data_IF_097250119175
#
_entry.id   IF_097250119175
#
_cell.length_a   1.000
_cell.length_b   1.000
_cell.length_c   1.000
_cell.angle_alpha   90.00
_cell.angle_beta   90.00
_cell.angle_gamma   90.00
#
_symmetry.space_group_name_H-M   'P 1'
#
loop_
_entity.id
_entity.type
_entity.pdbx_description
1 polymer ?
#
# COMPACT_ATOMS: atom_id res chain seq x y z
N UNK A 1 4.89 0.34 -1.77
CA UNK A 1 4.55 1.16 -2.63
C UNK A 1 2.93 1.65 -2.99
N UNK A 2 2.93 2.84 -3.04
CA UNK A 2 1.39 3.23 -3.27
C UNK A 2 0.49 2.66 -4.30
N UNK A 3 0.61 1.31 -4.51
CA UNK A 3 -0.79 0.98 -5.12
C UNK A 3 -1.83 1.23 -4.03
N UNK A 4 -2.71 2.29 -4.35
CA UNK A 4 -3.60 2.98 -3.66
C UNK A 4 -5.20 1.83 -3.94
N UNK A 5 -4.79 0.67 -3.49
CA UNK A 5 -5.90 -0.06 -3.49
C UNK A 5 -5.69 -0.74 -2.42
N UNK A 6 -6.46 -0.66 -1.56
CA UNK A 6 -6.59 -2.02 0.05
C UNK A 6 -7.22 -3.03 -0.09
N UNK A 7 -5.71 -3.68 -0.29
CA UNK A 7 -5.55 -5.12 -0.46
C UNK A 7 -5.65 -5.62 0.80
N UNK A 8 -7.02 -6.23 0.59
CA UNK A 8 -7.86 -6.73 2.19
C UNK A 8 -8.29 -7.97 2.06
N UNK A 9 -7.40 -8.98 2.44
CA UNK A 9 -7.46 -10.53 2.95
C UNK A 9 -8.57 -10.66 4.15
N UNK A 10 -8.96 -11.10 3.99
CA UNK A 10 -9.62 -12.25 5.00
C UNK A 10 -9.01 -13.34 5.36
N UNK A 11 -8.68 -12.87 7.14
CA UNK A 11 -7.39 -13.99 7.69
C UNK A 11 -8.60 -14.96 8.11
N UNK A 12 -7.87 -16.54 7.48
CA UNK A 12 -8.90 -17.59 7.64
C UNK A 12 -8.03 -17.65 9.57
N UNK A 13 -9.44 -17.50 10.07
CA UNK A 13 -9.45 -17.93 11.67
C UNK A 13 -8.61 -19.41 12.07
N UNK A 14 -7.80 -19.96 12.26
CA UNK A 14 -7.31 -21.01 12.33
C UNK A 14 -7.99 -20.90 13.96
N UNK A 15 -8.93 -21.86 14.25
CA UNK A 15 -9.01 -22.19 15.89
C UNK A 15 -7.79 -22.53 16.74
N UNK A 16 -7.76 -21.28 16.99
CA UNK A 16 -6.11 -21.56 18.20
C UNK A 16 -6.76 -21.87 19.72
N UNK A 17 -6.34 -22.85 20.43
CA UNK A 17 -6.68 -23.11 21.81
C UNK A 17 -6.71 -21.88 22.08
N UNK A 18 -7.67 -21.68 23.87
CA UNK A 18 -7.52 -20.31 24.43
C UNK A 18 -6.03 -20.48 25.53
N UNK A 19 -5.29 -20.02 24.87
CA UNK A 19 -3.97 -19.77 26.09
C UNK A 19 -4.34 -18.07 26.31
N UNK A 20 -4.78 -18.23 27.21
CA UNK A 20 -5.47 -17.12 27.83
C UNK A 20 -3.95 -16.28 28.85
N UNK A 21 -3.05 -15.22 28.41
CA UNK A 21 -2.25 -14.87 28.86
C UNK A 21 -2.17 -13.10 28.90
N UNK A 22 -2.79 -12.62 29.99
CA UNK A 22 -3.35 -11.30 30.01
C UNK A 22 -1.86 -10.69 30.09
N UNK A 23 -0.92 -10.05 29.32
CA UNK A 23 0.28 -9.44 29.18
C UNK A 23 -0.44 -7.69 28.76
N UNK A 24 0.18 -7.14 30.05
CA UNK A 24 0.13 -5.52 29.85
C UNK A 24 1.18 -5.18 28.35
N UNK A 25 1.65 -4.10 27.71
CA UNK A 25 2.23 -3.34 26.45
C UNK A 25 3.21 -4.42 26.45
N UNK A 26 3.05 -4.99 25.16
CA UNK A 26 4.09 -5.97 25.09
C UNK A 26 5.41 -5.72 24.53
N UNK A 27 6.59 -5.87 25.38
CA UNK A 27 7.83 -5.29 24.93
C UNK A 27 8.00 -6.22 23.51
N UNK A 28 7.86 -5.88 22.16
CA UNK A 28 7.60 -6.70 21.42
C UNK A 28 8.74 -7.98 20.90
N UNK A 29 9.91 -7.55 21.85
CA UNK A 29 10.69 -8.52 21.80
C UNK A 29 10.87 -9.82 22.68
N UNK A 30 9.29 -9.53 23.30
CA UNK A 30 9.29 -11.32 24.16
C UNK A 30 9.21 -12.35 23.48
N UNK A 31 9.87 -13.69 23.81
CA UNK A 31 9.28 -15.14 23.06
C UNK A 31 7.93 -15.16 23.24
N UNK A 32 7.43 -15.37 22.30
CA UNK A 32 5.85 -16.23 22.09
C UNK A 32 5.14 -15.75 21.13
N UNK A 33 3.79 -15.89 20.81
CA UNK A 33 2.58 -15.08 19.94
C UNK A 33 2.68 -13.76 20.31
N UNK A 34 2.37 -12.59 19.34
CA UNK A 34 1.81 -11.44 19.37
C UNK A 34 0.65 -11.51 18.40
N UNK A 35 -0.46 -11.78 18.96
CA UNK A 35 -1.52 -11.44 17.72
C UNK A 35 -2.23 -10.30 18.06
N UNK A 36 -2.33 -9.34 16.42
CA UNK A 36 -3.33 -8.64 16.65
C UNK A 36 -4.55 -9.16 15.39
N UNK A 37 -5.78 -8.50 15.84
CA UNK A 37 -7.06 -8.90 14.58
C UNK A 37 -7.89 -7.85 14.88
N UNK A 38 -8.07 -6.90 13.85
CA UNK A 38 -9.00 -5.84 13.73
C UNK A 38 -9.80 -5.92 12.55
N UNK A 39 -11.26 -5.55 13.11
CA UNK A 39 -12.43 -5.53 11.95
C UNK A 39 -12.57 -4.05 11.84
N UNK A 40 -12.52 -3.72 10.49
CA UNK A 40 -12.67 -2.31 9.63
C UNK A 40 -13.41 -2.15 9.07
N UNK A 41 -14.26 -1.04 9.29
CA UNK A 41 -15.39 -0.59 8.32
C UNK A 41 -14.59 0.57 7.25
N UNK A 42 -14.48 0.27 5.82
CA UNK A 42 -13.88 1.14 4.90
C UNK A 42 -14.76 1.85 3.98
N UNK A 43 -14.53 3.56 4.26
CA UNK A 43 -16.04 4.16 2.79
C UNK A 43 -14.49 4.81 2.41
N UNK A 44 -14.50 4.35 0.67
CA UNK A 44 -13.81 4.94 -0.24
C UNK A 44 -14.36 5.39 -1.24
N UNK A 45 -13.78 6.14 -1.63
CA UNK A 45 -14.79 7.32 -2.90
C UNK A 45 -13.29 7.33 -4.27
N UNK A 46 -13.40 6.84 -5.27
CA UNK A 46 -12.52 6.60 -5.99
C UNK A 46 -13.13 7.33 -7.24
N UNK A 47 -12.43 8.30 -7.96
CA UNK A 47 -12.60 8.75 -9.24
C UNK A 47 -11.38 8.77 -10.27
N UNK A 48 -11.80 7.77 -11.26
CA UNK A 48 -10.30 7.14 -12.10
C UNK A 48 -11.20 6.58 -13.15
N UNK A 49 -10.36 6.71 -14.21
CA UNK A 49 -11.27 5.89 -15.54
C UNK A 49 -10.59 4.56 -15.43
N UNK A 50 -9.83 4.02 -14.56
CA UNK A 50 -9.44 3.09 -14.30
C UNK A 50 -9.45 2.07 -13.09
N UNK A 51 -10.95 3.14 -13.14
CA UNK A 51 -12.41 2.57 -11.66
C UNK A 51 -13.20 1.86 -12.37
N UNK A 52 -13.78 -0.11 -12.04
CA UNK A 52 -13.88 -0.73 -12.63
C UNK A 52 -15.47 -0.72 -12.12
N UNK A 53 -15.46 -0.02 -11.41
CA UNK A 53 -17.17 0.24 -10.79
C UNK A 53 -18.04 0.41 -12.08
N UNK A 54 -19.26 -0.23 -11.82
CA UNK A 54 -20.57 -0.30 -12.69
C UNK A 54 -20.82 1.34 -14.05
N UNK A 55 -20.68 2.13 -12.62
CA UNK A 55 -20.63 3.75 -12.87
C UNK A 55 -19.96 4.48 -14.22
N UNK A 56 -18.53 3.56 -14.15
CA UNK A 56 -17.10 3.86 -15.18
C UNK A 56 -17.63 2.77 -16.05
N UNK A 57 -18.36 1.82 -16.57
CA UNK A 57 -18.44 0.55 -17.17
C UNK A 57 -18.39 1.45 -18.32
N UNK A 58 -19.35 2.47 -18.89
CA UNK A 58 -19.13 3.01 -20.44
C UNK A 58 -18.65 4.34 -20.50
N UNK A 59 -17.54 4.62 -20.72
CA UNK A 59 -16.89 6.12 -21.12
C UNK A 59 -17.24 6.85 -22.41
N UNK A 60 -17.23 7.84 -22.61
CA UNK A 60 -18.13 8.75 -23.79
C UNK A 60 -16.95 9.16 -24.75
N UNK A 61 -15.91 9.49 -24.11
CA UNK A 61 -14.64 9.46 -24.39
C UNK A 61 -13.28 9.48 -23.81
N UNK A 62 -11.94 9.75 -24.17
CA UNK A 62 -11.03 9.35 -23.35
C UNK A 62 -10.33 10.29 -22.99
N UNK A 63 -10.87 11.85 -22.80
CA UNK A 63 -10.53 13.08 -22.71
C UNK A 63 -10.84 13.61 -21.34
N UNK A 64 -11.78 12.91 -20.43
CA UNK A 64 -11.32 13.31 -18.84
C UNK A 64 -11.33 12.08 -18.22
N UNK A 65 -10.80 12.39 -16.96
CA UNK A 65 -11.27 11.01 -15.52
C UNK A 65 -12.60 10.48 -15.70
N UNK A 66 -12.58 9.27 -14.80
CA UNK A 66 -13.42 8.86 -15.05
C UNK A 66 -14.77 9.02 -13.86
N UNK A 67 -15.91 9.06 -13.17
CA UNK A 67 -16.66 9.29 -12.54
C UNK A 67 -16.36 9.12 -11.24
N UNK A 68 -16.50 9.98 -10.70
CA UNK A 68 -16.56 9.58 -8.93
C UNK A 68 -17.77 8.65 -8.65
N UNK A 69 -17.31 7.52 -7.69
CA UNK A 69 -17.69 6.39 -7.55
C UNK A 69 -17.62 6.43 -5.58
N UNK A 70 -18.13 5.55 -4.83
CA UNK A 70 -18.16 5.67 -3.27
C UNK A 70 -18.57 3.89 -2.89
N UNK A 71 -17.73 3.03 -2.20
CA UNK A 71 -18.11 1.86 -1.56
C UNK A 71 -17.62 1.74 -0.29
N UNK A 72 -18.68 1.05 0.62
CA UNK A 72 -18.73 0.62 1.46
C UNK A 72 -18.33 -1.08 1.77
N UNK A 73 -17.16 -0.95 2.48
CA UNK A 73 -16.54 -2.55 2.46
C UNK A 73 -16.02 -2.73 3.70
N UNK A 74 -15.73 -3.91 4.42
CA UNK A 74 -15.97 -4.39 6.03
C UNK A 74 -14.60 -5.40 5.08
N UNK A 75 -12.97 -5.23 6.20
CA UNK A 75 -12.31 -5.49 5.71
C UNK A 75 -11.23 -6.00 6.99
N UNK A 76 -10.98 -7.75 7.69
CA UNK A 76 -9.95 -7.27 8.97
C UNK A 76 -8.96 -7.12 8.21
N UNK A 77 -7.85 -6.15 9.33
CA UNK A 77 -6.32 -6.44 9.45
C UNK A 77 -5.58 -6.73 10.32
N UNK A 78 -4.45 -7.34 10.58
CA UNK A 78 -3.49 -7.66 11.41
C UNK A 78 -2.33 -8.31 11.44
N UNK A 79 -2.08 -8.28 12.46
CA UNK A 79 -0.66 -9.47 12.49
C UNK A 79 -0.01 -10.66 13.35
N UNK A 80 -0.15 -11.81 13.03
CA UNK A 80 0.43 -12.87 13.69
C UNK A 80 1.54 -12.80 13.59
N UNK A 81 2.46 -12.42 15.07
CA UNK A 81 3.49 -12.30 15.08
C UNK A 81 4.38 -13.62 16.01
N UNK A 82 5.01 -14.71 15.87
CA UNK A 82 6.00 -14.92 16.65
C UNK A 82 7.68 -14.89 16.78
N UNK A 83 7.73 -14.41 18.07
CA UNK A 83 9.29 -14.13 18.85
C UNK A 83 9.75 -15.47 19.74
N UNK A 84 11.33 -15.74 18.65
CA UNK A 84 11.72 -16.37 19.63
C UNK A 84 12.62 -16.61 21.04
N UNK A 85 13.01 -17.58 21.67
CA UNK A 85 13.29 -17.59 22.80
C UNK A 85 14.50 -16.86 23.35
N UNK A 86 15.61 -16.53 21.96
CA UNK A 86 16.37 -15.16 22.27
C UNK A 86 16.23 -13.74 22.04
N UNK A 87 14.53 -13.46 21.29
CA UNK A 87 14.07 -12.14 21.35
C UNK A 87 14.28 -11.49 20.08
N UNK A 88 15.60 -12.13 19.37
CA UNK A 88 16.53 -11.53 18.26
C UNK A 88 15.54 -11.54 17.11
N UNK A 89 14.68 -13.06 16.96
CA UNK A 89 14.40 -13.55 15.59
C UNK A 89 12.95 -13.51 15.41
N UNK A 90 11.87 -12.79 14.61
CA UNK A 90 10.32 -12.92 14.60
C UNK A 90 9.99 -13.78 13.38
N UNK A 91 8.83 -14.07 13.60
CA UNK A 91 8.30 -14.69 12.35
C UNK A 91 6.71 -13.75 12.25
N UNK A 92 6.79 -12.96 10.82
CA UNK A 92 5.14 -12.03 11.15
C UNK A 92 4.46 -13.00 9.68
N UNK A 93 3.09 -12.65 9.88
CA UNK A 93 1.90 -12.82 8.82
C UNK A 93 1.39 -11.94 9.04
N UNK A 94 1.01 -10.92 7.33
CA UNK A 94 -0.31 -10.11 7.79
C UNK A 94 0.30 -8.70 7.44
N UNK A 95 -0.39 -7.49 7.95
CA UNK A 95 -0.03 -5.83 7.63
C UNK A 95 0.93 -5.34 8.76
N UNK A 96 2.24 -5.43 8.40
CA UNK A 96 3.46 -5.01 9.16
C UNK A 96 3.30 -3.56 10.01
N UNK A 97 3.69 -3.32 10.99
CA UNK A 97 3.20 -1.81 11.86
C UNK A 97 4.07 -1.01 10.92
N UNK A 98 5.03 -1.06 10.77
CA UNK A 98 5.81 0.25 9.96
C UNK A 98 5.69 0.32 8.50
N UNK A 99 4.50 -0.52 7.91
CA UNK A 99 3.66 0.17 6.90
C UNK A 99 2.56 0.46 7.02
N UNK A 100 1.90 0.22 7.95
CA UNK A 100 0.25 0.30 8.44
C UNK A 100 0.12 2.20 8.88
N UNK A 101 1.36 2.59 9.46
CA UNK A 101 1.65 4.21 9.81
C UNK A 101 1.55 4.64 8.63
N UNK A 102 2.42 4.45 7.26
CA UNK A 102 2.70 4.67 6.32
C UNK A 102 1.52 5.04 5.32
N UNK A 103 0.83 4.22 5.98
CA UNK A 103 -0.82 4.04 4.91
C UNK A 103 -0.69 2.55 4.19
N UNK A 104 0.24 2.15 4.12
CA UNK A 104 0.51 0.53 2.87
C UNK A 104 0.46 -0.22 3.95
N UNK A 105 -1.31 -1.05 3.45
CA UNK A 105 -2.06 -2.07 4.19
C UNK A 105 -1.77 -3.23 3.36
N UNK A 106 -0.56 -3.82 2.78
CA UNK A 106 -0.39 -4.73 1.53
C UNK A 106 -0.48 -5.71 3.38
N UNK A 107 -0.78 -7.62 2.48
CA UNK A 107 -0.43 -8.34 3.51
C UNK A 107 0.81 -9.30 3.10
N UNK A 108 1.70 -9.48 4.29
CA UNK A 108 2.86 -9.82 4.00
C UNK A 108 3.45 -11.25 4.59
N UNK A 109 4.59 -11.70 4.53
CA UNK A 109 5.41 -13.01 5.65
C UNK A 109 6.41 -12.86 5.36
N UNK A 110 6.66 -12.91 6.35
CA UNK A 110 8.45 -12.33 6.54
C UNK A 110 8.84 -12.87 7.85
N UNK A 111 10.14 -12.54 8.05
CA UNK A 111 11.44 -12.56 9.86
C UNK A 111 11.93 -10.73 9.46
N UNK A 112 12.03 -11.12 10.78
CA UNK A 112 12.89 -10.06 11.02
C UNK A 112 13.91 -10.70 12.05
N UNK A 113 15.47 -10.15 11.81
CA UNK A 113 16.37 -10.63 12.82
C UNK A 113 17.24 -9.64 13.40
N UNK A 114 17.37 -9.27 14.17
CA UNK A 114 18.15 -7.94 15.30
C UNK A 114 19.85 -8.83 15.36
N UNK A 115 20.70 -8.22 14.81
CA UNK A 115 21.74 -8.61 15.09
C UNK A 115 22.22 -7.62 16.22
N UNK A 116 23.35 -7.68 16.99
CA UNK A 116 23.47 -6.66 17.91
C UNK A 116 24.56 -5.70 17.56
N UNK A 117 25.47 -6.15 16.09
CA UNK A 117 26.23 -5.17 15.67
C UNK A 117 25.74 -5.02 14.44
N UNK A 118 25.04 -5.03 14.00
CA UNK A 118 24.97 -5.29 12.34
C UNK A 118 23.66 -4.28 12.41
N UNK A 119 22.40 -4.51 13.37
CA UNK A 119 21.32 -4.05 13.25
C UNK A 119 20.23 -4.83 12.81
N UNK A 120 18.90 -4.57 12.20
CA UNK A 120 18.30 -5.28 12.29
C UNK A 120 17.37 -5.58 10.85
N UNK A 121 17.41 -6.46 10.45
CA UNK A 121 17.12 -6.68 8.58
C UNK A 121 15.65 -7.47 9.19
N UNK A 122 14.94 -6.75 8.22
CA UNK A 122 13.51 -7.69 7.51
C UNK A 122 13.45 -7.88 6.34
N UNK A 123 12.97 -9.61 6.35
CA UNK A 123 12.73 -10.20 5.03
C UNK A 123 11.67 -10.64 4.58
N UNK A 124 10.36 -10.06 3.66
CA UNK A 124 9.11 -10.04 3.54
C UNK A 124 8.76 -10.41 2.16
N UNK A 125 7.68 -11.36 2.44
CA UNK A 125 7.15 -12.01 1.01
C UNK A 125 5.51 -11.26 1.14
N UNK A 126 5.40 -10.71 -0.40
CA UNK A 126 3.81 -10.47 -0.82
C UNK A 126 3.26 -11.81 -1.08
N UNK A 127 2.33 -12.61 -0.63
CA UNK A 127 1.85 -13.24 -1.99
C UNK A 127 0.56 -12.23 -2.77
N UNK A 128 0.54 -12.69 -4.15
CA UNK A 128 -0.36 -12.65 -5.20
C UNK A 128 -1.89 -13.27 -4.01
N UNK A 129 -3.16 -12.02 -4.67
CA UNK A 129 -4.36 -12.66 -4.35
C UNK A 129 -4.88 -12.40 -5.13
N UNK A 130 -5.58 -13.33 -6.18
CA UNK A 130 -6.69 -13.59 -7.06
C UNK A 130 -7.93 -12.74 -6.66
N UNK A 131 -8.74 -12.11 -7.51
CA UNK A 131 -9.73 -11.42 -7.37
C UNK A 131 -9.80 -10.58 -6.36
N UNK A 132 -8.99 -10.07 -5.53
CA UNK A 132 -8.85 -8.81 -5.11
C UNK A 132 -9.14 -7.53 -5.19
N UNK A 133 -8.41 -7.25 -6.52
CA UNK A 133 -8.22 -5.95 -7.37
C UNK A 133 -8.96 -6.44 -8.81
N UNK A 134 -9.17 -5.67 -9.25
CA UNK A 134 -9.73 -5.80 -11.20
C UNK A 134 -9.14 -4.38 -11.72
N UNK A 135 -8.97 -4.41 -13.09
CA UNK A 135 -8.82 -3.91 -13.95
C UNK A 135 -9.66 -3.92 -15.13
N UNK A 136 -10.04 -2.69 -16.49
CA UNK A 136 -9.87 -2.72 -17.55
C UNK A 136 -9.18 -3.77 -18.08
N UNK A 137 -9.99 -4.79 -19.14
CA UNK A 137 -8.82 -5.75 -19.91
C UNK A 137 -8.79 -4.92 -21.65
N UNK A 138 -9.79 -3.57 -21.56
CA UNK A 138 -9.32 -2.67 -22.53
C UNK A 138 -9.86 -1.34 -21.78
N UNK A 139 -9.06 -0.66 -21.28
CA UNK A 139 -9.15 0.84 -20.97
C UNK A 139 -10.09 2.04 -21.52
N UNK A 140 -9.33 1.62 -23.18
CA UNK A 140 -9.76 2.49 -23.64
C UNK A 140 -10.85 2.58 -24.77
N UNK A 141 -11.76 1.51 -24.55
CA UNK A 141 -12.85 0.98 -25.13
C UNK A 141 -13.63 2.34 -24.82
N UNK A 142 -14.54 2.76 -25.71
CA UNK A 142 -16.22 4.04 -25.88
C UNK A 142 -17.18 3.21 -26.21
N UNK A 143 -17.84 4.44 -25.72
CA UNK A 143 -19.17 3.69 -26.22
C UNK A 143 -20.19 2.56 -25.86
N UNK A 144 -19.50 1.88 -25.10
CA UNK A 144 -20.03 0.41 -24.51
C UNK A 144 -18.96 0.06 -23.47
N UNK A 145 -19.59 -1.01 -22.58
CA UNK A 145 -19.69 -1.57 -21.41
C UNK A 145 -17.95 -2.00 -21.73
N UNK A 146 -16.81 -1.73 -20.80
CA UNK A 146 -15.58 -2.87 -20.67
C UNK A 146 -15.46 -3.54 -20.03
N UNK A 147 -15.21 -4.86 -20.00
CA UNK A 147 -14.68 -5.75 -19.32
C UNK A 147 -13.83 -6.03 -18.55
N UNK A 148 -13.76 -6.34 -17.03
CA UNK A 148 -13.50 -6.28 -15.87
C UNK A 148 -12.28 -7.56 -16.11
N UNK A 149 -11.21 -7.26 -15.48
CA UNK A 149 -10.04 -8.38 -15.34
C UNK A 149 -9.31 -8.54 -14.16
N UNK A 150 -9.16 -9.56 -13.62
CA UNK A 150 -8.21 -9.25 -12.33
C UNK A 150 -6.74 -8.96 -12.64
N UNK A 151 -5.90 -8.18 -11.16
CA UNK A 151 -5.10 -7.94 -11.50
C UNK A 151 -4.54 -8.74 -10.26
N UNK A 152 -2.94 -9.44 -10.78
CA UNK A 152 -2.48 -10.49 -10.01
C UNK A 152 -0.68 -9.32 -9.86
N UNK A 153 -0.28 -9.36 -8.32
CA UNK A 153 0.68 -8.90 -7.72
C UNK A 153 1.12 -9.76 -6.63
N UNK A 154 2.97 -10.33 -6.66
CA UNK A 154 3.35 -10.74 -6.04
C UNK A 154 4.84 -9.88 -5.65
N UNK A 155 5.50 -10.10 -4.99
CA UNK A 155 6.90 -9.44 -4.80
C UNK A 155 7.44 -9.52 -3.57
N UNK A 156 8.70 -8.86 -2.82
CA UNK A 156 8.77 -9.06 -1.79
C UNK A 156 10.19 -7.51 -1.72
N UNK A 157 10.31 -7.38 0.26
CA UNK A 157 11.01 -6.39 0.62
C UNK A 157 12.32 -6.70 1.49
N UNK A 158 13.02 -6.00 1.57
CA UNK A 158 14.32 -5.85 2.16
C UNK A 158 14.29 -4.55 3.18
N UNK A 159 14.40 -4.67 4.22
CA UNK A 159 14.74 -4.01 5.09
C UNK A 159 15.96 -3.92 6.27
N UNK A 160 16.52 -2.89 5.65
CA UNK A 160 18.25 -2.71 6.90
C UNK A 160 17.78 -1.52 8.05
N UNK A 161 17.69 -1.23 9.01
CA UNK A 161 17.63 -0.81 10.39
C UNK A 161 19.10 -0.42 10.63
N UNK A 162 19.88 0.73 10.56
CA UNK A 162 21.07 0.89 10.63
C UNK A 162 21.66 0.63 12.71
N UNK A 163 22.39 0.03 13.07
CA UNK A 163 22.25 0.35 14.41
C UNK A 163 23.87 1.69 14.86
N UNK A 164 23.52 2.73 13.81
CA UNK A 164 24.45 3.74 14.27
C UNK A 164 23.56 4.92 14.99
N UNK A 165 24.22 6.01 15.70
CA UNK A 165 23.72 7.33 16.07
C UNK A 165 21.94 7.83 15.64
N UNK A 166 22.59 8.03 13.99
CA UNK A 166 21.14 7.68 13.38
C UNK A 166 20.58 6.78 12.76
N UNK A 167 19.16 6.36 13.32
CA UNK A 167 18.18 5.81 13.08
C UNK A 167 17.98 5.07 11.39
N UNK A 168 18.46 5.06 10.51
CA UNK A 168 18.45 5.35 8.85
C UNK A 168 17.98 3.86 8.81
N UNK A 169 16.88 4.11 7.84
CA UNK A 169 16.27 2.67 7.41
C UNK A 169 16.44 2.78 6.03
N UNK A 170 17.07 1.46 5.80
CA UNK A 170 17.31 1.65 4.05
C UNK A 170 15.96 -0.04 3.87
N UNK A 171 15.59 0.61 2.59
CA UNK A 171 14.02 -0.67 1.94
C UNK A 171 14.34 -0.58 0.98
N UNK A 172 14.35 -1.82 -0.09
CA UNK A 172 14.16 -2.07 -1.16
C UNK A 172 13.27 -3.16 -1.29
N UNK A 173 12.25 -2.93 -2.06
CA UNK A 173 11.27 -3.34 -2.52
C UNK A 173 11.31 -3.84 -4.26
N UNK A 174 10.85 -4.95 -4.28
CA UNK A 174 10.23 -5.94 -5.93
C UNK A 174 8.91 -6.08 -6.01
N UNK A 175 8.45 -6.11 -6.94
CA UNK A 175 7.02 -6.39 -7.53
C UNK A 175 6.82 -6.93 -8.70
N UNK A 176 6.28 -7.80 -8.80
CA UNK A 176 5.98 -8.46 -10.50
C UNK A 176 4.11 -8.56 -10.55
N UNK A 177 3.95 -7.59 -11.39
CA UNK A 177 2.72 -6.89 -11.47
C UNK A 177 2.06 -7.11 -12.92
N UNK A 178 0.73 -8.06 -12.76
CA UNK A 178 -0.15 -9.12 -13.85
C UNK A 178 -1.17 -8.44 -13.98
N UNK A 179 -1.80 -7.87 -15.21
CA UNK A 179 -2.84 -7.87 -15.99
C UNK A 179 -3.13 -9.17 -16.30
N UNK A 180 -4.65 -9.94 -16.03
CA UNK A 180 -4.83 -11.06 -16.29
C UNK A 180 -5.28 -11.19 -18.31
N UNK A 181 -6.26 -10.72 -18.22
CA UNK A 181 -6.82 -10.68 -19.44
C UNK A 181 -6.35 -9.14 -20.22
N UNK A 182 -4.96 -9.20 -20.37
CA UNK A 182 -4.89 -7.88 -21.12
C UNK A 182 -5.01 -7.19 -22.43
N UNK A 183 -5.68 -6.32 -22.45
CA UNK A 183 -6.13 -6.11 -24.11
C UNK A 183 -6.31 -4.71 -24.71
N UNK A 184 -5.45 -4.09 -23.67
CA UNK A 184 -4.86 -2.67 -24.16
C UNK A 184 -4.96 -1.86 -25.40
N UNK A 185 -6.04 -1.67 -26.04
CA UNK A 185 -6.11 -0.89 -27.25
C UNK A 185 -6.42 -1.57 -28.31
N UNK A 186 -6.90 -2.80 -28.07
CA UNK A 186 -7.29 -3.89 -28.91
C UNK A 186 -8.23 -3.24 -30.09
N UNK A 187 -9.47 -2.67 -29.30
CA UNK A 187 -10.33 -1.91 -30.27
C UNK A 187 -9.60 -0.56 -30.90
N UNK A 188 -8.84 -0.11 -30.71
CA UNK A 188 -8.66 1.46 -31.15
C UNK A 188 -7.77 1.65 -32.37
N UNK A 189 -7.77 0.82 -33.48
CA UNK A 189 -7.66 0.79 -34.92
C UNK A 189 -6.26 0.62 -34.67
N UNK A 190 -4.98 0.61 -33.77
CA UNK A 190 -3.99 0.90 -33.94
C UNK A 190 -3.15 -0.50 -34.05
N UNK A 191 -2.04 -0.37 -34.85
CA UNK A 191 -1.41 -1.33 -35.03
C UNK A 191 -0.58 -2.20 -34.39
N UNK A 192 0.01 -3.34 -34.24
CA UNK A 192 0.52 -4.48 -33.69
C UNK A 192 1.53 -3.62 -32.85
N UNK A 193 2.55 -3.44 -33.62
CA UNK A 193 3.54 -1.97 -32.41
C UNK A 193 3.74 -1.41 -31.85
N UNK A 194 1.86 -0.60 -31.78
CA UNK A 194 1.56 0.54 -31.56
C UNK A 194 1.01 -0.18 -30.01
N UNK A 195 0.03 -1.42 -30.37
CA UNK A 195 -0.75 -1.98 -29.37
C UNK A 195 0.19 -2.68 -28.57
N UNK A 196 1.48 -2.85 -28.25
CA UNK A 196 2.91 -3.46 -27.52
C UNK A 196 2.97 -2.33 -26.82
N UNK A 197 2.99 -0.95 -26.69
CA UNK A 197 3.21 -0.19 -26.30
C UNK A 197 2.09 0.04 -24.78
N UNK A 198 1.37 -0.66 -25.23
CA UNK A 198 0.38 -0.58 -24.52
C UNK A 198 0.07 -1.80 -23.23
N UNK A 199 0.43 -2.62 -22.95
CA UNK A 199 0.94 -3.38 -22.25
C UNK A 199 1.38 -3.18 -20.93
N UNK A 200 0.16 -3.40 -19.72
CA UNK A 200 0.31 -2.69 -18.79
C UNK A 200 0.89 -4.05 -17.37
N UNK A 201 1.65 -4.99 -17.91
CA UNK A 201 2.47 -5.86 -17.23
C UNK A 201 3.47 -5.18 -16.45
N UNK A 202 4.34 -5.60 -15.55
CA UNK A 202 5.49 -4.51 -15.36
C UNK A 202 6.02 -5.30 -14.02
N UNK A 203 7.45 -5.13 -13.65
CA UNK A 203 7.86 -5.10 -12.67
C UNK A 203 8.21 -4.16 -12.10
N UNK A 204 8.19 -3.55 -10.82
CA UNK A 204 8.67 -2.48 -9.86
C UNK A 204 9.85 -2.96 -9.14
N UNK A 205 10.40 -1.80 -9.25
CA UNK A 205 11.91 -1.94 -8.29
C UNK A 205 11.76 -0.17 -7.26
N UNK A 206 12.07 -0.63 -5.78
CA UNK A 206 11.80 0.28 -5.05
C UNK A 206 12.68 0.71 -4.12
N UNK A 207 13.50 1.89 -4.08
CA UNK A 207 14.75 1.70 -3.13
C UNK A 207 14.37 2.90 -1.85
N UNK A 208 14.23 3.52 -1.02
CA UNK A 208 13.80 4.43 -0.04
C UNK A 208 14.96 4.42 1.07
N UNK A 209 15.17 5.65 1.54
CA UNK A 209 15.56 5.85 3.08
C UNK A 209 15.12 6.67 3.56
N UNK A 210 14.77 6.50 4.87
CA UNK A 210 14.09 7.15 5.52
C UNK A 210 15.30 7.40 7.33
N UNK A 211 14.81 8.58 7.80
CA UNK A 211 15.47 8.72 9.03
C UNK A 211 14.44 9.13 10.11
N UNK A 212 14.12 8.44 11.37
CA UNK A 212 13.50 8.56 12.48
C UNK A 212 14.15 9.99 13.16
N UNK A 213 13.41 11.11 13.54
CA UNK A 213 14.19 12.06 13.90
C UNK A 213 12.86 12.01 15.13
N UNK A 214 13.73 11.99 16.71
CA UNK A 214 12.92 12.12 18.03
C UNK A 214 12.78 13.38 18.08
N UNK A 215 12.13 14.17 18.04
CA UNK A 215 11.69 15.68 18.33
C UNK A 215 11.74 15.94 20.16
N UNK A 216 11.07 15.03 20.68
CA UNK A 216 10.62 14.79 21.92
C UNK A 216 10.33 13.30 22.53
N UNK A 217 10.15 13.47 23.75
CA UNK A 217 9.23 12.00 24.18
C UNK A 217 8.34 11.65 23.56
N UNK A 218 7.34 12.40 23.10
CA UNK A 218 6.12 12.40 22.74
C UNK A 218 5.55 12.39 21.10
N UNK A 219 6.96 13.04 20.49
CA UNK A 219 6.74 13.99 18.89
C UNK A 219 8.18 12.88 17.96
N UNK A 220 8.30 12.23 17.08
CA UNK A 220 9.07 11.66 15.72
C UNK A 220 8.17 12.86 14.54
N UNK A 221 9.61 12.88 13.85
CA UNK A 221 9.62 13.43 12.30
C UNK A 221 9.87 12.28 11.87
N UNK A 222 9.93 12.09 10.63
CA UNK A 222 10.34 11.07 9.79
C UNK A 222 10.26 11.09 8.20
N UNK A 223 11.08 11.95 7.87
CA UNK A 223 11.51 12.35 6.30
C UNK A 223 12.06 10.83 5.94
N UNK A 224 11.81 10.78 4.77
CA UNK A 224 11.98 9.49 3.67
C UNK A 224 11.90 9.97 2.40
N UNK A 225 12.94 9.84 1.54
CA UNK A 225 13.23 9.83 0.26
C UNK A 225 12.92 8.43 -0.72
N UNK A 226 12.12 8.10 -1.61
CA UNK A 226 11.93 7.08 -2.12
C UNK A 226 11.84 7.09 -3.68
N UNK A 227 13.27 6.44 -4.26
CA UNK A 227 13.14 6.06 -6.06
C UNK A 227 12.24 5.10 -6.10
N UNK A 228 11.81 4.87 -7.14
CA UNK A 228 10.78 3.62 -8.18
C UNK A 228 11.33 3.98 -9.87
N UNK A 229 11.14 2.86 -10.24
CA UNK A 229 11.36 1.96 -11.46
C UNK A 229 9.95 1.28 -11.79
N UNK A 230 9.63 1.13 -13.17
CA UNK A 230 8.47 0.58 -13.37
C UNK A 230 9.04 0.16 -14.85
N UNK A 231 9.67 -0.97 -14.78
CA UNK A 231 9.58 -1.52 -16.26
C UNK A 231 8.40 -2.39 -16.78
N UNK A 232 7.81 -1.74 -17.66
CA UNK A 232 6.86 -1.96 -18.18
C UNK A 232 6.79 -3.35 -19.19
N UNK A 233 6.00 -4.02 -19.93
CA UNK A 233 6.40 -4.87 -20.54
C UNK A 233 5.64 -3.28 -22.55
N UNK A 234 4.87 -2.84 -21.94
CA UNK A 234 4.91 -1.73 -22.84
C UNK A 234 5.18 -0.70 -22.90
N UNK A 235 6.52 0.03 -23.63
CA UNK A 235 7.37 1.16 -23.44
C UNK A 235 6.57 2.61 -22.63
N UNK A 236 4.79 2.58 -23.00
CA UNK A 236 4.18 3.53 -22.90
C UNK A 236 3.87 3.87 -21.18
N UNK A 237 3.61 3.11 -20.37
CA UNK A 237 3.53 2.08 -19.24
C UNK A 237 5.11 2.50 -18.05
N UNK A 238 6.12 2.97 -19.10
CA UNK A 238 7.35 2.53 -18.12
C UNK A 238 7.77 3.80 -17.51
N UNK A 239 8.29 3.96 -16.77
CA UNK A 239 8.61 5.49 -15.62
C UNK A 239 9.49 5.57 -14.37
N UNK A 240 10.15 6.51 -14.50
CA UNK A 240 11.08 6.48 -13.25
C UNK A 240 9.99 7.22 -12.04
N UNK A 241 10.06 7.23 -10.79
CA UNK A 241 10.17 8.43 -10.17
C UNK A 241 10.63 8.50 -8.69
N UNK A 242 10.60 9.77 -8.71
CA UNK A 242 11.02 10.23 -7.28
C UNK A 242 9.89 10.78 -6.05
N UNK A 243 9.87 10.27 -5.14
CA UNK A 243 9.05 10.47 -3.80
C UNK A 243 9.36 11.26 -2.63
N UNK A 244 9.01 12.14 -1.92
CA UNK A 244 9.11 12.69 -1.03
C UNK A 244 8.59 12.58 -0.11
N UNK A 245 8.25 12.12 1.51
CA UNK A 245 7.18 11.84 2.44
C UNK A 245 7.94 12.51 3.77
N UNK A 246 6.65 12.60 4.42
CA UNK A 246 7.14 13.18 5.56
C UNK A 246 5.98 12.46 6.65
N UNK A 247 6.53 11.80 7.75
CA UNK A 247 6.13 11.64 8.62
C UNK A 247 5.82 12.28 10.34
N UNK A 248 5.14 12.22 10.47
CA UNK A 248 4.84 12.80 12.22
C UNK A 248 4.35 11.64 12.81
N UNK A 249 5.03 11.31 13.98
CA UNK A 249 4.50 10.21 15.17
C UNK A 249 4.25 10.80 16.43
N UNK A 250 3.07 10.43 16.78
CA UNK A 250 2.40 11.67 17.67
C UNK A 250 2.24 10.73 19.45
N UNK A 251 2.68 10.90 20.65
CA UNK A 251 2.35 10.04 21.69
C UNK A 251 1.92 10.30 22.62
N UNK A 252 0.58 10.38 23.23
CA UNK A 252 -0.11 11.04 24.17
C UNK A 252 -1.06 10.04 25.13
N UNK A 253 0.10 9.46 26.15
CA UNK A 253 -0.92 8.18 26.86
C UNK A 253 -1.15 6.89 26.11
N UNK A 254 -2.25 6.55 26.28
CA UNK A 254 -2.85 5.32 25.50
C UNK A 254 -2.81 5.48 23.83
N UNK A 255 -3.04 7.16 23.36
CA UNK A 255 -3.19 7.31 22.04
C UNK A 255 -2.20 7.72 21.38
N UNK A 256 -2.59 6.91 20.37
CA UNK A 256 -1.21 7.34 19.53
C UNK A 256 -1.63 8.23 17.86
N UNK A 257 -0.86 9.18 16.97
CA UNK A 257 -1.65 9.78 15.81
C UNK A 257 -0.33 9.67 15.10
N UNK A 258 -0.37 8.89 13.98
CA UNK A 258 0.70 9.01 13.12
C UNK A 258 -0.32 9.50 11.68
N UNK A 259 0.72 10.94 11.16
CA UNK A 259 0.20 11.44 10.32
C UNK A 259 1.65 11.21 8.87
N UNK A 260 1.38 11.11 7.53
CA UNK A 260 2.23 10.95 6.25
C UNK A 260 1.51 11.55 5.47
N UNK A 261 2.54 12.51 5.18
CA UNK A 261 2.21 13.52 3.70
C UNK A 261 3.37 13.40 2.91
N UNK A 262 2.94 12.96 1.53
CA UNK A 262 3.89 12.37 -0.14
C UNK A 262 3.65 13.72 -1.28
N UNK A 263 5.06 13.69 -2.03
CA UNK A 263 4.72 14.21 -2.86
C UNK A 263 5.91 13.72 -3.96
N UNK A 264 5.17 13.76 -5.13
CA UNK A 264 6.27 12.34 -5.83
C UNK A 264 5.97 13.49 -7.43
N UNK A 265 6.68 12.81 -8.52
CA UNK A 265 6.62 12.94 -9.73
C UNK A 265 6.88 11.70 -10.66
N UNK A 266 6.33 11.32 -11.57
CA UNK A 266 6.53 10.25 -12.51
C UNK A 266 6.97 10.87 -13.91
N UNK A 267 8.06 10.50 -14.14
CA UNK A 267 8.60 11.16 -15.53
C UNK A 267 8.53 9.43 -16.38
N UNK A 268 7.99 10.10 -17.56
CA UNK A 268 7.69 8.44 -18.68
C UNK A 268 8.08 8.77 -20.13
N UNK A 269 9.15 8.15 -20.49
CA UNK A 269 9.69 8.17 -22.01
C UNK A 269 9.50 8.03 -23.21
N UNK A 270 8.34 7.25 -23.44
CA UNK A 270 7.66 7.21 -24.08
C UNK A 270 6.00 7.86 -24.13
N UNK A 271 5.69 8.20 -25.50
CA UNK A 271 4.50 8.61 -25.62
C UNK A 271 3.49 7.59 -26.05
N UNK A 272 2.67 8.09 -24.96
CA UNK A 272 1.36 6.89 -25.37
C UNK A 272 0.59 7.16 -27.01
N UNK A 273 0.59 5.77 -27.52
CA UNK A 273 0.07 5.75 -28.83
C UNK A 273 -1.33 6.18 -28.95
N UNK A 274 -2.37 6.45 -28.07
CA UNK A 274 -3.95 7.05 -28.33
C UNK A 274 -3.81 8.19 -28.27
N UNK A 275 -2.79 9.19 -26.99
CA UNK A 275 -3.09 10.64 -26.64
C UNK A 275 -1.69 10.86 -27.48
N UNK A 276 -0.86 10.24 -27.93
CA UNK A 276 0.44 11.07 -28.62
C UNK A 276 0.85 12.02 -27.56
N UNK A 277 1.41 11.45 -26.48
CA UNK A 277 1.95 12.26 -25.35
C UNK A 277 2.48 11.36 -24.03
N UNK A 278 3.78 11.67 -23.68
CA UNK A 278 4.11 11.47 -22.54
C UNK A 278 2.80 11.12 -21.17
N UNK A 279 3.19 10.65 -20.21
CA UNK A 279 2.42 10.55 -19.18
C UNK A 279 2.83 11.13 -17.51
N UNK A 280 3.73 12.25 -17.91
CA UNK A 280 4.45 12.91 -17.02
C UNK A 280 3.00 12.91 -15.86
N UNK A 281 3.76 12.87 -14.80
CA UNK A 281 2.70 12.78 -13.56
C UNK A 281 3.35 13.71 -11.80
N UNK A 282 2.39 14.30 -11.53
CA UNK A 282 2.18 15.02 -10.08
C UNK A 282 1.55 13.78 -9.31
N UNK A 283 2.06 13.49 -8.33
CA UNK A 283 1.48 12.91 -7.03
C UNK A 283 1.29 13.58 -5.42
N UNK A 284 0.49 13.17 -5.21
CA UNK A 284 -0.25 14.18 -3.84
C UNK A 284 -0.60 12.77 -3.05
N UNK A 285 -0.32 12.43 -1.77
CA UNK A 285 -0.97 11.76 -0.77
C UNK A 285 -0.66 12.44 0.61
N UNK A 286 -1.29 12.21 1.68
CA UNK A 286 -1.83 12.58 2.78
C UNK A 286 -2.56 11.34 3.31
N UNK A 287 -1.99 10.96 4.57
CA UNK A 287 -2.48 9.74 5.68
C UNK A 287 -2.66 10.01 6.98
N UNK A 288 -3.66 9.66 7.64
CA UNK A 288 -3.64 9.89 8.89
C UNK A 288 -4.53 8.52 9.27
N UNK A 289 -3.42 7.82 10.99
CA UNK A 289 -3.58 6.58 11.59
C UNK A 289 -3.59 7.19 13.02
N UNK A 290 -5.08 7.26 13.59
CA UNK A 290 -5.51 7.20 15.12
C UNK A 290 -5.51 6.08 15.60
N UNK A 291 -4.69 5.75 16.95
CA UNK A 291 -4.97 4.29 17.80
C UNK A 291 -5.21 4.85 19.23
N UNK A 292 -6.33 4.18 19.21
CA UNK A 292 -6.71 4.94 21.17
C UNK A 292 -6.76 2.97 21.48
N UNK A 293 -5.42 2.55 22.75
CA UNK A 293 -5.15 1.83 22.99
C UNK A 293 -6.23 1.89 24.61
N UNK A 294 -6.66 0.61 24.95
CA UNK A 294 -7.35 0.27 26.26
C UNK A 294 -8.55 1.20 26.51
N UNK A 295 -9.45 1.19 25.63
CA UNK A 295 -10.51 2.31 25.88
C UNK A 295 -11.07 1.68 27.21
N UNK A 296 -11.88 2.24 27.76
CA UNK A 296 -12.49 2.19 28.89
C UNK A 296 -11.69 1.08 30.07
N UNK A 297 -10.46 1.15 29.81
CA UNK A 297 -9.44 0.35 30.47
C UNK A 297 -9.52 -1.14 30.19
N UNK A 298 -10.26 -1.67 28.69
CA UNK A 298 -9.94 -2.56 28.63
C UNK A 298 -8.58 -3.38 27.81
N UNK A 299 -7.90 -3.90 28.47
CA UNK A 299 -6.09 -4.01 28.20
C UNK A 299 -6.02 -4.66 27.00
N UNK A 300 -6.46 -5.44 26.21
CA UNK A 300 -6.64 -5.77 25.24
C UNK A 300 -7.43 -5.51 24.11
N UNK A 301 -7.62 -4.66 23.74
CA UNK A 301 -8.29 -3.85 23.03
C UNK A 301 -8.11 -2.37 22.68
N UNK A 302 -8.01 -2.35 21.05
CA UNK A 302 -7.62 -1.07 20.67
C UNK A 302 -8.87 -0.61 19.98
N UNK A 303 -9.21 0.56 19.83
CA UNK A 303 -10.17 1.79 18.35
C UNK A 303 -8.69 2.33 17.56
N UNK A 304 -8.89 1.96 16.46
CA UNK A 304 -8.19 2.47 15.44
C UNK A 304 -9.13 3.56 14.30
N UNK A 305 -8.74 4.62 14.09
CA UNK A 305 -9.14 5.05 12.65
C UNK A 305 -8.48 6.06 11.62
N UNK A 306 -8.59 5.50 10.42
CA UNK A 306 -7.77 5.66 9.19
C UNK A 306 -8.54 6.78 8.60
N UNK A 307 -7.79 7.75 8.20
CA UNK A 307 -7.76 8.54 6.88
C UNK A 307 -7.23 8.74 5.73
N UNK A 308 -7.16 8.59 4.38
CA UNK A 308 -6.32 8.65 3.17
C UNK A 308 -7.08 9.80 2.27
N UNK A 309 -6.30 10.23 1.39
CA UNK A 309 -6.28 10.77 0.55
C UNK A 309 -5.29 11.07 -0.51
N UNK A 310 -5.73 10.87 -2.02
CA UNK A 310 -4.18 10.52 -2.32
C UNK A 310 -5.20 11.63 -4.03
N UNK A 311 -4.28 11.85 -5.32
CA UNK A 311 -4.20 12.96 -6.18
C UNK A 311 -3.17 12.12 -6.66
N UNK A 312 -3.51 12.14 -8.69
CA UNK A 312 -2.58 11.95 -9.17
C UNK A 312 -2.89 13.27 -10.04
N UNK A 313 -1.90 14.10 -11.00
CA UNK A 313 -2.55 14.74 -11.67
C UNK A 313 -1.51 14.52 -13.18
N UNK A 314 -1.89 13.92 -14.58
CA UNK A 314 -0.81 12.94 -15.71
C UNK A 314 -1.53 14.20 -16.48
N UNK A 315 -0.52 14.15 -17.33
CA UNK A 315 -0.04 15.33 -18.46
C UNK A 315 -1.21 14.81 -19.72
N UNK A 316 -1.76 13.29 -18.93
CA UNK A 316 -3.02 13.29 -20.02
C UNK A 316 -4.27 12.25 -18.95
N UNK A 317 -5.49 13.43 -19.07
CA UNK A 317 -6.42 13.30 -18.08
C UNK A 317 -7.01 12.62 -18.06
N UNK A 318 -7.27 11.81 -19.01
CA UNK A 318 -7.80 9.95 -18.93
C UNK A 318 -7.04 9.17 -17.58
N UNK A 319 -6.01 9.26 -17.23
CA UNK A 319 -5.36 8.86 -16.20
C UNK A 319 -5.20 9.96 -14.83
N UNK A 320 -5.91 10.79 -15.04
CA UNK A 320 -6.12 11.57 -13.42
C UNK A 320 -6.92 10.70 -12.42
N UNK A 321 -6.35 10.48 -11.37
CA UNK A 321 -6.71 9.86 -10.10
C UNK A 321 -7.06 10.70 -9.22
N UNK A 322 -7.84 10.54 -8.03
CA UNK A 322 -8.39 11.01 -7.09
C UNK A 322 -9.26 9.57 -6.45
N UNK A 323 -8.68 9.60 -4.99
CA UNK A 323 -8.89 8.28 -3.96
C UNK A 323 -8.81 9.37 -2.69
N UNK A 324 -10.08 8.85 -2.00
CA UNK A 324 -10.18 9.30 -0.35
C UNK A 324 -10.70 8.29 0.20
N UNK A 325 -10.24 7.63 1.30
CA UNK A 325 -10.55 6.69 2.44
C UNK A 325 -10.53 7.05 3.63
N UNK A 326 -12.17 6.79 4.42
CA UNK A 326 -12.09 6.62 5.86
C UNK A 326 -12.51 4.88 6.30
N UNK A 327 -11.84 4.81 7.35
CA UNK A 327 -11.76 3.56 8.24
C UNK A 327 -11.71 3.51 9.62
N UNK A 328 -12.73 3.01 10.35
CA UNK A 328 -13.06 2.80 11.86
C UNK A 328 -12.89 1.64 12.33
N UNK A 329 -11.77 0.92 12.96
CA UNK A 329 -12.08 -0.47 13.60
C UNK A 329 -11.79 -0.69 15.15
N UNK A 330 -12.16 -1.73 15.17
CA UNK A 330 -11.57 -2.49 16.94
C UNK A 330 -10.83 -3.27 16.55
N UNK A 331 -9.59 -3.73 17.36
CA UNK A 331 -8.63 -4.45 17.33
C UNK A 331 -8.34 -5.11 18.60
N UNK A 332 -8.31 -6.47 18.50
CA UNK A 332 -8.09 -7.01 19.88
C UNK A 332 -6.47 -8.18 19.47
N UNK A 333 -6.07 -7.87 20.59
CA UNK A 333 -4.59 -8.27 20.91
C UNK A 333 -4.35 -9.38 21.83
N UNK A 334 -3.69 -10.50 21.70
CA UNK A 334 -3.77 -11.83 22.25
C UNK A 334 -2.11 -12.05 22.38
#
# INVERSE_FOLDING_TARGET
>A
MNIIYPSLLTLLVASLPPAAYAQGPTDRNQPGWDVTLSLNSFYVRDKSQMNTNDDNAITTDLQQSGTSTSELLFAPLGNVQYTFASGNTQLFAGQSTDQVIEGQLQAELGITHRFERLGEITLAYFPSLPGINETWRDPYLTQTARAATDISAQGGRLAYIAPFALPITLRYAYLDYKVDEEQSGATSGLNNTQRALLNRNSEYQQVSAEISLALSRSWSLVPQITYTQRDAQGDAFDFTALDYQLGVNTFFGPQALFLTLSYGQEEYDTAHPIFAKTRDADRWSAFALYVYRAPFGWQNVSINAMAGLSETDDAVNFFDQQSTFLSTGVAFNF
#
